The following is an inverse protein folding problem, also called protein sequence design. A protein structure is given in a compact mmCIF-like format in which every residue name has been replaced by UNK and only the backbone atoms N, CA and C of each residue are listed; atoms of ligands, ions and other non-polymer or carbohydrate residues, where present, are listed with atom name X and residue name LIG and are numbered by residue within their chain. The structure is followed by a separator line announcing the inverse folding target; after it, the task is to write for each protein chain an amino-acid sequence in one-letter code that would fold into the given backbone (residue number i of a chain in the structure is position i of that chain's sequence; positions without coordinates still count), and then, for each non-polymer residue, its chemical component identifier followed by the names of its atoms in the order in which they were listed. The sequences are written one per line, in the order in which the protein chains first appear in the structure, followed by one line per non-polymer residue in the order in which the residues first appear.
data_IF_796714536057
#
_entry.id   IF_796714536057
#
_cell.length_a   1.000
_cell.length_b   1.000
_cell.length_c   1.000
_cell.angle_alpha   90.00
_cell.angle_beta   90.00
_cell.angle_gamma   90.00
#
_symmetry.space_group_name_H-M   'P 1'
#
loop_
_entity.id
_entity.type
_entity.pdbx_description
1 polymer ?
#
# COMPACT_ATOMS: atom_id res chain seq x y z
N UNK A 1 -14.95 2.87 -37.65
CA UNK A 1 -13.29 1.62 -37.02
C UNK A 1 -12.62 3.17 -36.92
N UNK A 2 -12.16 3.36 -35.52
CA UNK A 2 -12.33 4.38 -35.06
C UNK A 2 -10.34 4.39 -35.37
N UNK A 3 -9.81 5.16 -36.32
CA UNK A 3 -8.02 5.91 -36.37
C UNK A 3 -7.80 5.90 -35.14
N UNK A 4 -6.01 4.71 -35.18
CA UNK A 4 -5.22 5.20 -33.82
C UNK A 4 -5.03 6.73 -33.74
N UNK A 5 -5.12 7.12 -32.57
CA UNK A 5 -4.72 8.35 -32.53
C UNK A 5 -3.14 8.49 -32.65
N UNK A 6 -2.18 9.71 -33.56
CA UNK A 6 -0.71 9.70 -33.61
C UNK A 6 -0.18 9.91 -32.02
N UNK A 7 0.86 9.53 -31.51
CA UNK A 7 1.24 9.35 -30.28
C UNK A 7 2.31 8.24 -30.35
N UNK A 8 3.02 8.07 -28.51
CA UNK A 8 3.64 7.27 -27.65
C UNK A 8 2.39 6.11 -27.55
N UNK A 9 2.79 4.95 -27.70
CA UNK A 9 2.09 3.65 -26.86
C UNK A 9 3.39 2.70 -26.49
N UNK A 10 2.75 2.11 -25.16
CA UNK A 10 2.60 1.11 -24.48
C UNK A 10 2.14 -0.05 -24.24
N UNK A 11 1.61 -0.88 -25.00
CA UNK A 11 0.60 -1.37 -25.44
C UNK A 11 0.72 -2.88 -25.83
N UNK A 12 0.72 -3.92 -25.15
CA UNK A 12 0.59 -4.95 -26.27
C UNK A 12 -0.23 -5.26 -27.79
N UNK A 13 0.48 -5.28 -28.72
CA UNK A 13 -0.12 -5.90 -29.89
C UNK A 13 -1.02 -7.15 -30.02
N UNK A 14 -2.69 -6.75 -29.35
CA UNK A 14 -3.99 -7.42 -29.14
C UNK A 14 -4.29 -7.46 -30.81
N UNK A 15 -5.18 -8.87 -31.00
CA UNK A 15 -5.55 -8.73 -32.22
C UNK A 15 -6.24 -7.82 -32.62
N UNK A 16 -7.40 -7.43 -31.69
CA UNK A 16 -8.40 -6.05 -31.95
C UNK A 16 -7.24 -5.08 -32.37
N UNK A 17 -5.76 -4.93 -31.54
CA UNK A 17 -4.99 -3.41 -32.17
C UNK A 17 -4.65 -3.35 -33.20
N UNK A 18 -3.74 -4.89 -33.92
CA UNK A 18 -3.64 -5.40 -34.92
C UNK A 18 -4.35 -4.74 -35.71
N UNK A 19 -6.07 -5.70 -36.11
CA UNK A 19 -6.80 -5.24 -36.91
C UNK A 19 -7.00 -3.73 -36.81
N UNK A 20 -6.76 -2.94 -35.68
CA UNK A 20 -7.28 -1.42 -35.93
C UNK A 20 -6.29 -0.78 -37.28
N UNK A 21 -4.62 -1.17 -36.81
CA UNK A 21 -3.48 -0.75 -37.37
C UNK A 21 -3.76 -1.36 -38.98
N UNK A 22 -4.53 -2.57 -39.37
CA UNK A 22 -4.58 -2.78 -40.87
C UNK A 22 -4.51 -1.80 -41.85
N UNK A 23 -4.95 -0.64 -41.49
CA UNK A 23 -5.16 0.10 -42.54
C UNK A 23 -4.00 1.71 -42.52
N UNK A 24 -3.42 1.38 -41.25
CA UNK A 24 -2.18 2.09 -41.24
C UNK A 24 -0.94 1.74 -42.25
N UNK A 25 0.11 2.78 -42.41
CA UNK A 25 1.17 2.48 -43.61
C UNK A 25 1.80 2.09 -42.31
N UNK A 26 2.82 0.97 -42.93
CA UNK A 26 4.16 0.41 -42.25
C UNK A 26 5.05 1.07 -41.64
N UNK A 27 5.66 1.85 -42.95
CA UNK A 27 6.84 2.99 -42.23
C UNK A 27 6.06 4.35 -41.60
N UNK A 28 4.34 4.19 -40.62
CA UNK A 28 3.76 4.99 -39.47
C UNK A 28 3.87 4.24 -38.37
N UNK A 29 4.22 3.01 -38.78
CA UNK A 29 4.23 2.37 -36.86
C UNK A 29 4.91 1.62 -36.70
N UNK A 30 5.55 1.86 -35.45
CA UNK A 30 6.81 1.97 -34.60
C UNK A 30 6.59 0.63 -33.77
N UNK A 31 6.90 -0.75 -34.26
CA UNK A 31 6.55 -2.29 -33.04
C UNK A 31 8.11 -2.43 -32.45
N UNK A 32 8.14 -2.32 -30.83
CA UNK A 32 8.83 -2.95 -30.25
C UNK A 32 8.84 -4.37 -30.19
N UNK A 33 10.09 -5.06 -30.04
CA UNK A 33 9.61 -6.67 -29.40
C UNK A 33 9.79 -6.60 -27.90
N UNK A 34 9.47 -7.48 -27.42
CA UNK A 34 9.20 -7.92 -25.62
C UNK A 34 10.70 -8.22 -25.11
N UNK A 35 10.80 -7.53 -24.52
CA UNK A 35 12.07 -8.28 -23.47
C UNK A 35 11.80 -9.01 -22.48
N UNK A 36 12.89 -10.27 -23.17
CA UNK A 36 12.27 -11.53 -22.39
C UNK A 36 12.62 -11.68 -20.81
N UNK A 37 13.34 -10.77 -20.49
CA UNK A 37 13.25 -10.38 -19.04
C UNK A 37 12.40 -10.51 -18.25
N UNK A 38 11.40 -8.90 -19.17
CA UNK A 38 10.45 -8.20 -18.46
C UNK A 38 9.04 -8.87 -19.05
N UNK A 39 9.17 -9.10 -20.37
CA UNK A 39 7.48 -9.74 -20.75
C UNK A 39 6.60 -10.09 -20.28
N UNK A 40 6.98 -10.89 -18.79
CA UNK A 40 6.13 -11.28 -18.14
C UNK A 40 5.26 -9.81 -17.52
N UNK A 41 6.20 -8.67 -17.39
CA UNK A 41 5.21 -7.71 -16.33
C UNK A 41 4.13 -7.40 -17.32
N UNK A 42 4.47 -7.48 -18.93
CA UNK A 42 3.53 -6.46 -19.76
C UNK A 42 2.19 -7.58 -20.08
N UNK A 43 2.66 -9.10 -20.34
CA UNK A 43 1.52 -10.53 -20.14
C UNK A 43 0.81 -9.95 -18.83
N UNK A 44 1.33 -10.16 -17.58
CA UNK A 44 0.54 -10.36 -16.48
C UNK A 44 -0.37 -8.63 -16.41
N UNK A 45 0.13 -7.52 -16.71
CA UNK A 45 -1.22 -6.08 -16.48
C UNK A 45 -1.92 -6.87 -17.55
N UNK A 46 -1.83 -6.97 -18.99
CA UNK A 46 -2.72 -7.80 -20.20
C UNK A 46 -4.21 -8.81 -19.04
N UNK A 47 -3.45 -9.56 -18.72
CA UNK A 47 -4.56 -10.36 -18.40
C UNK A 47 -4.90 -9.80 -17.05
N UNK A 48 -4.26 -9.46 -16.08
CA UNK A 48 -4.57 -8.86 -14.95
C UNK A 48 -5.92 -7.89 -15.52
N UNK A 49 -6.20 -6.96 -16.06
CA UNK A 49 -6.99 -5.73 -17.07
C UNK A 49 -8.51 -6.96 -17.32
N UNK A 50 -8.12 -7.67 -18.58
CA UNK A 50 -8.91 -8.86 -18.46
C UNK A 50 -9.81 -9.73 -17.87
N UNK A 51 -9.03 -10.02 -17.03
CA UNK A 51 -9.84 -10.56 -15.36
C UNK A 51 -10.51 -9.86 -14.74
N UNK A 52 -10.16 -8.23 -14.16
CA UNK A 52 -10.76 -7.99 -13.51
C UNK A 52 -12.35 -7.09 -14.45
N UNK A 53 -12.21 -7.13 -16.16
CA UNK A 53 -13.32 -7.10 -16.80
C UNK A 53 -13.99 -7.77 -16.28
N UNK A 54 -13.56 -9.56 -16.70
CA UNK A 54 -14.66 -10.44 -16.28
C UNK A 54 -15.15 -10.86 -15.02
N UNK A 55 -14.41 -10.52 -14.16
CA UNK A 55 -15.06 -10.61 -12.56
C UNK A 55 -15.84 -9.19 -11.94
N UNK A 56 -15.42 -8.03 -12.75
CA UNK A 56 -17.19 -7.05 -12.65
C UNK A 56 -18.03 -7.07 -13.10
N UNK A 57 -17.97 -7.88 -14.72
CA UNK A 57 -19.31 -8.43 -15.58
C UNK A 57 -19.84 -9.31 -14.56
N UNK A 58 -19.19 -10.30 -13.97
CA UNK A 58 -20.06 -11.59 -12.87
C UNK A 58 -20.53 -10.67 -12.07
N UNK A 59 -20.20 -10.01 -11.05
CA UNK A 59 -20.21 -9.02 -10.14
C UNK A 59 -21.79 -8.75 -9.93
N UNK A 60 -22.22 -7.49 -8.85
CA UNK A 60 -23.22 -7.16 -8.03
C UNK A 60 -23.47 -6.78 -7.21
N UNK A 61 -24.57 -6.24 -6.72
CA UNK A 61 -24.91 -5.84 -5.17
C UNK A 61 -25.08 -6.86 -4.45
N UNK A 62 -25.71 -8.32 -4.84
CA UNK A 62 -25.74 -9.15 -4.09
C UNK A 62 -24.84 -10.60 -3.92
N UNK A 63 -25.13 -11.38 -2.52
CA UNK A 63 -24.69 -12.51 -2.42
C UNK A 63 -24.27 -13.45 -3.77
N UNK A 64 -25.30 -13.56 -4.51
CA UNK A 64 -24.82 -14.32 -5.74
C UNK A 64 -23.86 -14.14 -7.06
N UNK A 65 -23.83 -13.05 -6.58
CA UNK A 65 -23.23 -12.03 -7.71
C UNK A 65 -21.72 -12.31 -7.09
N UNK A 66 -21.77 -12.39 -5.46
CA UNK A 66 -20.17 -12.50 -5.44
C UNK A 66 -19.52 -14.43 -5.58
N UNK A 67 -21.10 -14.55 -5.40
CA UNK A 67 -20.79 -16.43 -5.58
C UNK A 67 -20.55 -16.97 -7.16
N UNK A 68 -20.86 -15.75 -8.06
CA UNK A 68 -20.28 -15.67 -9.81
C UNK A 68 -18.74 -15.02 -9.53
N UNK A 69 -18.91 -14.30 -9.05
CA UNK A 69 -17.27 -13.93 -8.79
C UNK A 69 -16.23 -14.97 -8.34
N UNK A 70 -16.66 -15.63 -7.08
CA UNK A 70 -15.94 -16.39 -6.47
C UNK A 70 -15.61 -18.00 -7.61
N UNK A 71 -16.73 -18.34 -8.25
CA UNK A 71 -16.98 -19.30 -9.32
C UNK A 71 -15.69 -19.10 -9.97
N UNK A 72 -16.25 -17.73 -11.06
CA UNK A 72 -15.07 -17.77 -11.85
C UNK A 72 -13.58 -17.37 -11.76
N UNK A 73 -13.27 -16.79 -10.28
CA UNK A 73 -11.75 -17.01 -10.03
C UNK A 73 -11.47 -18.58 -9.41
N UNK A 74 -11.81 -19.36 -8.85
CA UNK A 74 -11.90 -20.45 -9.19
C UNK A 74 -11.05 -21.32 -10.12
N UNK A 75 -12.22 -21.13 -11.46
CA UNK A 75 -11.99 -21.70 -12.62
C UNK A 75 -10.67 -20.87 -12.99
N UNK A 76 -10.47 -19.74 -12.73
CA UNK A 76 -8.99 -19.07 -13.35
C UNK A 76 -7.95 -19.60 -12.37
N UNK A 77 -8.14 -20.29 -11.37
CA UNK A 77 -7.13 -20.89 -10.55
C UNK A 77 -7.00 -22.23 -10.91
N UNK A 78 -8.52 -23.16 -11.23
CA UNK A 78 -7.58 -24.54 -12.13
C UNK A 78 -7.21 -24.42 -13.26
N UNK A 79 -6.99 -23.04 -14.07
CA UNK A 79 -6.89 -22.99 -15.48
C UNK A 79 -5.46 -23.11 -15.21
N UNK A 80 -4.90 -22.38 -14.54
CA UNK A 80 -3.39 -21.81 -13.61
C UNK A 80 -2.37 -22.73 -13.08
N UNK A 81 -3.60 -23.50 -12.15
CA UNK A 81 -2.64 -24.93 -12.22
C UNK A 81 -2.84 -26.30 -13.09
N UNK A 82 -3.33 -26.29 -13.84
CA UNK A 82 -3.57 -27.22 -15.08
C UNK A 82 -2.31 -26.79 -15.99
N UNK A 83 -2.10 -25.70 -16.32
CA UNK A 83 -0.95 -24.86 -17.29
C UNK A 83 0.36 -25.24 -16.80
N UNK A 84 0.22 -24.70 -15.22
CA UNK A 84 1.73 -24.25 -14.25
C UNK A 84 1.55 -25.31 -13.13
N UNK A 85 1.47 -26.35 -12.89
CA UNK A 85 1.33 -26.66 -11.45
C UNK A 85 2.28 -26.56 -10.67
N UNK A 86 3.50 -26.25 -10.73
CA UNK A 86 4.48 -25.34 -9.47
C UNK A 86 3.83 -24.03 -9.29
N UNK A 87 2.98 -23.27 -10.14
CA UNK A 87 2.63 -22.04 -9.95
C UNK A 87 1.40 -21.87 -9.04
N UNK A 88 0.48 -22.55 -9.20
CA UNK A 88 -0.81 -22.86 -8.39
C UNK A 88 -0.91 -24.52 -7.59
N UNK A 89 -1.95 -24.60 -6.89
CA UNK A 89 -2.34 -25.52 -6.24
C UNK A 89 -4.07 -25.75 -6.23
N UNK A 90 -4.66 -27.01 -5.58
CA UNK A 90 -6.01 -26.71 -5.58
C UNK A 90 -6.52 -25.58 -4.22
N UNK A 91 -5.72 -25.47 -3.35
CA UNK A 91 -5.52 -25.07 -2.12
C UNK A 91 -5.41 -23.34 -2.19
N UNK A 92 -5.46 -22.57 -3.19
CA UNK A 92 -5.36 -21.54 -3.51
C UNK A 92 -6.59 -21.44 -3.66
N UNK A 93 -7.86 -21.92 -4.29
CA UNK A 93 -9.05 -21.49 -4.56
C UNK A 93 -9.76 -21.05 -3.47
N UNK A 94 -10.77 -19.82 -3.12
CA UNK A 94 -11.40 -19.39 -2.69
C UNK A 94 -13.04 -20.42 -1.91
N UNK A 95 -12.79 -20.57 -0.67
CA UNK A 95 -13.49 -21.17 0.19
C UNK A 95 -14.91 -20.65 0.01
N UNK A 96 -16.07 -21.27 -0.12
CA UNK A 96 -17.67 -21.44 0.19
C UNK A 96 -18.10 -21.24 1.52
N UNK A 97 -18.46 -19.98 2.24
CA UNK A 97 -19.12 -19.01 1.87
C UNK A 97 -17.81 -18.31 1.71
N UNK A 98 -17.58 -17.45 0.96
CA UNK A 98 -16.43 -15.68 0.66
C UNK A 98 -16.14 -14.94 1.28
N UNK A 99 -15.45 -15.19 2.46
CA UNK A 99 -14.87 -14.52 3.46
C UNK A 99 -13.32 -13.75 3.07
N UNK A 100 -12.95 -12.29 3.82
CA UNK A 100 -11.55 -11.89 3.86
C UNK A 100 -11.52 -12.21 4.99
N UNK A 101 -10.05 -12.60 5.94
CA UNK A 101 -9.74 -12.69 7.34
C UNK A 101 -9.16 -11.55 7.37
N UNK A 102 -9.89 -10.85 8.42
CA UNK A 102 -9.31 -9.44 8.42
C UNK A 102 -8.21 -9.43 10.05
N UNK A 103 -8.08 -10.37 10.55
CA UNK A 103 -7.48 -10.12 11.44
C UNK A 103 -7.17 -11.59 12.33
N UNK A 104 -5.91 -12.14 12.69
CA UNK A 104 -6.39 -13.58 14.22
C UNK A 104 -5.69 -12.57 15.38
N UNK A 105 -6.05 -12.90 16.20
CA UNK A 105 -6.34 -12.23 18.07
C UNK A 105 -4.96 -13.20 18.53
N UNK A 106 -4.11 -12.63 19.12
CA UNK A 106 -3.40 -13.38 20.14
C UNK A 106 -4.29 -14.17 21.26
N UNK A 107 -3.98 -15.34 22.27
CA UNK A 107 -4.96 -15.88 23.07
C UNK A 107 -4.48 -15.06 24.07
N UNK A 108 -5.69 -14.99 25.13
CA UNK A 108 -5.21 -13.98 26.19
C UNK A 108 -5.31 -15.11 27.77
N UNK A 109 -4.58 -15.17 28.44
CA UNK A 109 -4.15 -15.67 29.38
C UNK A 109 -5.39 -15.52 30.67
N UNK A 110 -5.93 -14.13 30.46
CA UNK A 110 -7.21 -13.81 31.46
C UNK A 110 -8.62 -13.90 30.17
N UNK A 111 -9.18 -14.89 31.34
CA UNK A 111 -10.57 -14.75 30.68
C UNK A 111 -11.34 -13.50 29.92
N UNK A 112 -12.09 -13.60 29.08
CA UNK A 112 -12.70 -12.20 28.42
C UNK A 112 -12.48 -12.29 26.49
N UNK A 113 -13.48 -11.28 26.13
CA UNK A 113 -13.78 -11.14 24.63
C UNK A 113 -12.11 -11.06 24.02
N UNK A 114 -11.87 -11.57 23.35
CA UNK A 114 -10.72 -11.70 22.15
C UNK A 114 -10.74 -9.74 21.06
N UNK A 115 -9.59 -9.68 22.06
CA UNK A 115 -8.66 -8.00 21.49
C UNK A 115 -8.27 -8.18 19.92
N UNK A 116 -8.76 -7.22 19.06
CA UNK A 116 -8.34 -7.21 17.61
C UNK A 116 -7.74 -6.11 17.82
N UNK A 117 -6.36 -5.20 16.99
CA UNK A 117 -5.92 -4.39 16.65
C UNK A 117 -7.13 -3.66 15.58
N UNK A 118 -6.41 -2.13 15.95
CA UNK A 118 -7.55 -1.42 14.81
C UNK A 118 -7.06 -1.39 13.35
N UNK A 119 -7.76 -1.18 12.49
CA UNK A 119 -7.43 -1.32 11.42
C UNK A 119 -7.67 -0.16 10.70
N UNK A 120 -6.79 0.10 9.64
CA UNK A 120 -6.74 1.69 9.00
C UNK A 120 -7.66 1.85 8.39
N UNK A 121 -8.18 3.15 7.71
CA UNK A 121 -9.47 3.11 7.08
C UNK A 121 -9.37 2.82 5.76
N UNK A 122 -7.96 3.03 4.89
CA UNK A 122 -7.55 2.50 3.93
C UNK A 122 -7.20 1.01 4.04
N UNK A 123 -7.47 0.05 2.93
CA UNK A 123 -7.33 -1.14 3.15
C UNK A 123 -6.00 -1.20 2.48
N UNK A 124 -5.12 -1.82 3.30
CA UNK A 124 -3.74 -2.55 3.14
C UNK A 124 -3.27 -3.19 1.78
N UNK A 125 -4.49 -3.33 1.20
CA UNK A 125 -4.30 -4.19 -0.60
C UNK A 125 -4.26 -3.01 -1.29
N UNK A 126 -4.36 -1.86 -0.77
CA UNK A 126 -4.56 -0.96 -1.82
C UNK A 126 -3.86 0.35 -1.78
N UNK A 127 -3.58 0.85 -2.87
CA UNK A 127 -3.00 2.46 -2.73
C UNK A 127 -3.97 3.19 -2.87
N UNK A 128 -3.55 4.64 -2.09
CA UNK A 128 -4.99 5.91 -1.90
C UNK A 128 -4.10 6.83 -2.04
N UNK A 129 -4.63 7.70 -2.45
CA UNK A 129 -3.89 9.65 -2.16
C UNK A 129 -4.76 10.03 -0.75
N UNK A 130 -4.30 10.47 -0.04
CA UNK A 130 -4.67 11.20 1.04
C UNK A 130 -4.14 12.50 1.12
N UNK A 131 -5.39 13.53 1.29
CA UNK A 131 -5.16 14.91 1.06
C UNK A 131 -5.50 15.54 2.48
N UNK A 132 -5.58 15.54 3.07
CA UNK A 132 -6.59 15.69 4.26
C UNK A 132 -8.00 16.46 4.02
N UNK A 133 -8.52 16.09 3.30
CA UNK A 133 -9.82 16.58 2.54
C UNK A 133 -10.63 16.53 3.48
N UNK A 134 -12.02 17.62 3.20
CA UNK A 134 -13.58 17.04 4.44
C UNK A 134 -13.52 15.89 3.91
N UNK A 135 -14.09 14.96 4.85
CA UNK A 135 -14.48 13.96 5.09
C UNK A 135 -13.77 12.42 4.33
N UNK A 136 -12.33 13.27 4.12
CA UNK A 136 -11.55 11.94 3.74
C UNK A 136 -10.65 11.38 4.89
N UNK A 137 -9.78 10.44 5.32
CA UNK A 137 -8.92 10.34 6.31
C UNK A 137 -8.08 10.64 6.46
N UNK A 138 -7.27 11.48 7.44
CA UNK A 138 -6.74 11.88 7.64
C UNK A 138 -5.15 11.51 8.34
N UNK A 139 -3.94 11.91 7.35
CA UNK A 139 -2.32 11.15 8.10
C UNK A 139 -2.36 10.87 9.33
N UNK A 140 -2.83 11.81 10.38
CA UNK A 140 -2.46 11.38 11.74
C UNK A 140 -3.35 10.31 12.27
N UNK A 141 -4.77 10.46 11.82
CA UNK A 141 -5.52 8.82 12.20
C UNK A 141 -5.11 7.73 11.31
N UNK A 142 -4.99 7.47 10.03
CA UNK A 142 -4.07 6.51 9.87
C UNK A 142 -3.17 6.22 10.05
N UNK A 143 -1.86 6.93 10.19
CA UNK A 143 -1.25 6.45 11.06
C UNK A 143 -0.61 6.05 12.70
N UNK A 144 -2.13 6.30 13.02
CA UNK A 144 -2.15 5.85 14.60
C UNK A 144 -3.14 4.46 14.48
N UNK A 145 -3.64 3.98 13.43
CA UNK A 145 -4.22 2.90 13.12
C UNK A 145 -3.60 2.04 12.97
N UNK A 146 -2.45 2.22 11.81
CA UNK A 146 -1.42 1.59 11.44
C UNK A 146 -0.56 1.41 13.00
N UNK A 147 0.10 2.46 13.67
CA UNK A 147 0.48 2.16 14.61
C UNK A 147 -0.20 1.00 15.51
N UNK A 148 -1.44 0.47 15.46
CA UNK A 148 -2.19 -0.41 16.39
C UNK A 148 -1.46 -1.84 16.27
N UNK A 149 -1.70 -1.86 14.96
CA UNK A 149 -1.35 -3.13 14.18
C UNK A 149 0.18 -3.41 13.89
N UNK A 150 0.83 -2.52 13.37
CA UNK A 150 2.81 -2.41 13.11
C UNK A 150 3.22 -3.69 14.34
N UNK A 151 4.72 -4.22 13.51
CA UNK A 151 5.20 -4.88 14.59
C UNK A 151 6.72 -4.11 14.23
N UNK A 152 6.71 -3.73 13.03
CA UNK A 152 8.13 -2.28 13.38
C UNK A 152 7.65 -1.48 12.14
N UNK A 153 8.10 -0.20 12.54
CA UNK A 153 8.13 1.06 12.18
C UNK A 153 9.23 1.68 11.52
N UNK A 154 9.31 2.13 10.43
CA UNK A 154 10.51 2.97 10.35
C UNK A 154 9.77 4.52 10.19
N UNK A 155 10.47 5.38 10.43
CA UNK A 155 10.50 7.03 10.53
C UNK A 155 11.48 7.64 9.38
N UNK A 156 11.15 7.98 8.29
CA UNK A 156 12.01 9.38 7.92
C UNK A 156 10.97 10.34 7.59
N UNK A 157 11.68 11.23 8.82
CA UNK A 157 11.23 12.89 8.78
C UNK A 157 11.92 13.74 8.53
N UNK A 158 11.74 14.96 7.83
CA UNK A 158 12.59 16.11 7.19
C UNK A 158 12.49 16.63 9.32
N UNK A 159 11.14 17.40 9.64
CA UNK A 159 10.74 18.21 10.93
C UNK A 159 10.02 17.36 11.82
N UNK A 160 10.38 16.89 13.16
CA UNK A 160 9.69 16.49 14.25
C UNK A 160 9.62 17.33 15.07
N UNK A 161 8.30 17.64 15.41
CA UNK A 161 7.81 19.00 16.12
C UNK A 161 7.05 18.36 17.36
N UNK A 162 7.34 19.02 18.95
CA UNK A 162 6.51 18.34 19.63
C UNK A 162 5.24 17.86 19.67
N UNK A 163 4.53 18.96 19.49
CA UNK A 163 3.21 19.18 19.43
C UNK A 163 2.89 18.25 17.99
N UNK A 164 3.37 17.51 17.39
CA UNK A 164 2.98 16.24 15.89
C UNK A 164 3.48 14.75 16.90
N UNK A 165 4.60 14.46 17.44
CA UNK A 165 4.45 13.15 18.53
C UNK A 165 3.51 13.15 19.66
N UNK A 166 2.93 14.19 20.30
CA UNK A 166 1.91 14.00 21.55
C UNK A 166 0.50 13.75 20.61
N UNK A 167 0.19 13.72 19.37
CA UNK A 167 -0.90 13.40 18.49
C UNK A 167 -0.78 11.51 18.36
N UNK A 168 0.41 11.09 18.58
CA UNK A 168 0.53 9.90 18.16
C UNK A 168 0.99 9.27 19.81
N UNK A 169 1.79 9.45 20.58
CA UNK A 169 2.34 9.57 21.77
C UNK A 169 1.57 7.85 22.31
N UNK A 170 0.31 7.61 22.53
CA UNK A 170 -0.39 6.71 23.23
C UNK A 170 0.12 5.74 22.57
N UNK A 171 -0.07 5.82 20.91
CA UNK A 171 -0.03 5.01 19.74
C UNK A 171 1.55 4.43 19.67
N UNK A 172 2.66 5.07 20.00
CA UNK A 172 4.09 4.62 20.12
C UNK A 172 3.92 3.91 21.57
N UNK A 173 3.64 4.56 22.36
CA UNK A 173 4.04 3.72 24.13
C UNK A 173 2.95 2.31 23.78
N UNK A 174 1.70 2.03 22.76
CA UNK A 174 1.07 0.95 22.69
C UNK A 174 2.57 -0.04 21.90
N UNK A 175 2.86 0.55 21.00
CA UNK A 175 3.64 0.05 20.20
C UNK A 175 4.84 -0.71 20.62
N UNK A 176 5.45 -0.24 21.46
CA UNK A 176 6.24 -0.46 22.35
C UNK A 176 6.16 -1.88 23.44
N UNK A 177 4.68 -1.05 24.00
CA UNK A 177 4.11 -2.24 24.80
C UNK A 177 4.39 -3.61 24.38
N UNK A 178 3.72 -3.78 23.29
CA UNK A 178 3.54 -4.88 22.52
C UNK A 178 5.03 -5.55 21.92
N UNK A 179 5.64 -4.85 22.09
CA UNK A 179 7.43 -5.21 21.92
C UNK A 179 7.81 -5.05 20.09
N UNK A 180 7.21 -3.89 19.67
CA UNK A 180 7.43 -3.34 18.52
C UNK A 180 8.46 -2.62 18.31
N UNK A 181 8.88 -1.76 17.21
CA UNK A 181 10.26 -1.56 17.10
C UNK A 181 9.84 -0.20 16.32
N UNK A 182 10.55 0.67 16.80
CA UNK A 182 10.47 1.97 15.96
C UNK A 182 12.10 2.71 15.79
N UNK A 183 12.21 2.84 14.40
CA UNK A 183 13.35 3.64 14.48
C UNK A 183 13.07 4.71 13.95
N UNK A 184 13.95 5.86 14.06
CA UNK A 184 13.59 7.26 13.44
C UNK A 184 14.89 7.91 12.47
N UNK A 185 14.75 8.41 11.30
CA UNK A 185 16.04 9.16 10.73
C UNK A 185 15.44 10.37 10.49
N UNK A 186 16.17 11.40 10.80
CA UNK A 186 15.68 12.89 10.77
C UNK A 186 16.68 13.69 10.41
N UNK A 187 16.81 15.28 10.89
CA UNK A 187 17.62 15.97 10.22
C UNK A 187 17.87 17.07 10.91
N UNK A 188 19.09 17.89 10.77
CA UNK A 188 18.58 19.11 11.42
C UNK A 188 19.25 20.25 10.33
N UNK A 189 18.89 19.98 9.17
CA UNK A 189 19.17 21.21 7.99
C UNK A 189 18.58 22.50 8.39
N UNK A 190 17.03 22.48 8.22
CA UNK A 190 16.79 23.52 8.46
C UNK A 190 16.60 24.06 10.22
N UNK A 191 17.16 22.75 11.23
CA UNK A 191 16.81 23.60 12.65
C UNK A 191 15.25 22.87 13.51
N UNK A 192 14.45 22.83 12.42
CA UNK A 192 13.09 22.87 12.49
C UNK A 192 12.34 21.71 13.88
N UNK A 193 13.59 20.66 14.09
CA UNK A 193 12.75 19.76 14.67
C UNK A 193 13.04 19.99 16.25
N UNK A 194 12.12 19.46 16.75
CA UNK A 194 12.04 20.29 18.54
C UNK A 194 13.20 19.17 18.83
N UNK A 195 14.02 19.24 20.30
CA UNK A 195 15.40 18.57 20.98
C UNK A 195 13.95 17.32 21.77
N UNK A 196 13.10 17.91 22.54
CA UNK A 196 12.23 17.36 23.76
C UNK A 196 11.97 16.50 22.48
N UNK A 197 11.55 16.75 21.46
CA UNK A 197 10.79 15.75 20.73
C UNK A 197 11.35 14.08 20.54
N UNK A 198 12.51 14.44 20.05
CA UNK A 198 13.64 13.38 20.23
C UNK A 198 13.82 12.85 21.14
N UNK A 199 14.26 13.79 22.62
CA UNK A 199 14.71 12.76 23.60
C UNK A 199 13.05 11.94 24.12
N UNK A 200 11.81 12.82 23.88
CA UNK A 200 10.71 11.46 24.01
C UNK A 200 10.47 10.11 23.12
N UNK A 201 11.13 10.52 21.82
CA UNK A 201 11.10 8.99 20.97
C UNK A 201 11.84 8.17 21.27
N UNK A 202 13.34 8.75 22.30
CA UNK A 202 14.26 7.84 22.57
C UNK A 202 13.77 7.27 23.88
N UNK A 203 12.95 8.08 24.49
CA UNK A 203 12.12 6.99 25.91
C UNK A 203 11.20 6.44 25.72
N UNK A 204 10.15 6.15 24.53
CA UNK A 204 10.21 5.32 24.06
C UNK A 204 10.73 4.29 23.23
N UNK A 205 11.81 4.52 23.28
CA UNK A 205 12.11 3.04 22.99
C UNK A 205 12.88 3.08 21.34
N UNK A 206 12.71 4.40 20.64
CA UNK A 206 13.21 4.32 19.72
C UNK A 206 14.35 4.35 19.05
N UNK A 207 14.96 3.83 17.70
CA UNK A 207 16.42 4.10 17.82
C UNK A 207 16.22 5.36 16.44
N UNK A 208 17.02 6.40 16.93
CA UNK A 208 17.03 7.43 16.53
C UNK A 208 18.53 7.82 15.73
N UNK A 209 18.28 8.29 14.67
CA UNK A 209 19.29 8.34 13.79
C UNK A 209 18.91 10.16 13.31
N UNK A 210 20.15 11.50 13.85
CA UNK A 210 19.88 12.27 13.18
C UNK A 210 21.25 12.67 12.19
N UNK A 211 20.58 12.78 10.92
CA UNK A 211 21.77 13.61 9.86
C UNK A 211 21.84 15.33 10.35
N UNK A 212 23.46 15.37 10.51
CA UNK A 212 24.04 16.94 10.73
C UNK A 212 24.16 17.76 9.56
N UNK A 213 24.37 16.56 8.27
CA UNK A 213 25.31 17.64 7.33
C UNK A 213 24.06 18.71 6.77
N UNK A 214 24.35 20.03 6.22
CA UNK A 214 23.41 20.71 6.30
C UNK A 214 23.73 21.60 4.98
N UNK A 215 25.16 21.03 4.22
CA UNK A 215 25.63 21.98 2.73
C UNK A 215 25.54 20.69 1.77
N UNK A 216 25.52 19.70 1.77
CA UNK A 216 25.19 18.84 0.16
C UNK A 216 23.81 17.73 0.23
N UNK A 217 23.38 17.52 1.25
CA UNK A 217 22.48 16.89 1.16
C UNK A 217 21.63 17.53 2.47
N UNK A 218 20.51 17.78 1.57
CA UNK A 218 18.94 18.59 2.01
C UNK A 218 17.95 17.68 2.26
N UNK A 219 17.95 16.59 3.56
CA UNK A 219 17.08 15.70 3.51
C UNK A 219 15.85 15.97 4.18
N UNK A 220 15.11 16.62 2.88
CA UNK A 220 13.48 16.33 2.99
C UNK A 220 12.57 15.87 2.92
N UNK A 221 12.87 14.30 3.07
CA UNK A 221 11.83 13.09 2.76
C UNK A 221 11.37 12.93 3.87
N UNK A 222 10.44 12.93 3.72
CA UNK A 222 8.73 12.03 4.10
C UNK A 222 8.05 10.92 4.24
N UNK A 223 8.26 9.84 4.92
CA UNK A 223 7.77 8.57 4.62
C UNK A 223 7.61 7.82 6.24
N UNK A 224 6.52 7.21 6.36
CA UNK A 224 6.50 6.04 7.32
C UNK A 224 6.45 5.15 6.80
N UNK A 225 7.02 3.89 6.72
CA UNK A 225 6.86 2.61 6.71
C UNK A 225 6.43 1.34 8.09
N UNK A 226 4.97 1.21 8.26
CA UNK A 226 4.96 0.20 8.69
C UNK A 226 4.75 -1.58 8.10
N UNK A 227 5.40 -2.43 8.78
CA UNK A 227 5.82 -3.79 8.45
C UNK A 227 5.12 -4.53 9.59
N UNK A 228 4.53 -5.48 8.97
CA UNK A 228 3.98 -6.49 9.83
C UNK A 228 4.33 -8.18 9.77
N UNK A 229 4.36 -8.94 10.38
CA UNK A 229 4.73 -10.13 10.01
C UNK A 229 3.92 -11.02 9.21
N UNK A 230 2.48 -10.26 9.00
CA UNK A 230 1.51 -11.33 8.42
C UNK A 230 1.54 -10.82 7.01
N UNK A 231 2.99 -10.05 6.72
CA UNK A 231 3.63 -9.44 5.00
C UNK A 231 2.57 -8.17 4.78
N UNK A 232 1.19 -7.72 5.36
CA UNK A 232 0.68 -6.51 4.94
C UNK A 232 1.30 -5.50 5.62
N UNK A 233 2.13 -4.57 4.18
CA UNK A 233 3.15 -3.85 4.73
C UNK A 233 2.59 -2.39 4.17
N UNK A 234 2.90 -0.96 4.63
CA UNK A 234 1.86 -0.37 4.14
C UNK A 234 2.93 0.88 4.56
N UNK A 235 2.72 2.02 3.17
CA UNK A 235 3.92 2.88 3.03
C UNK A 235 3.07 4.22 2.68
N UNK A 236 3.55 5.21 3.66
CA UNK A 236 2.47 6.36 3.46
C UNK A 236 3.90 7.32 3.03
N UNK A 237 4.57 7.74 1.96
CA UNK A 237 5.19 8.89 1.15
C UNK A 237 4.80 10.11 0.89
N UNK A 238 4.87 11.46 1.14
CA UNK A 238 4.57 12.80 1.03
C UNK A 238 5.20 14.08 1.65
N UNK A 239 4.34 14.88 1.44
CA UNK A 239 4.62 16.24 2.13
C UNK A 239 4.10 16.11 3.97
N UNK A 240 3.85 15.27 4.37
CA UNK A 240 3.45 15.34 5.78
C UNK A 240 4.25 15.43 6.74
N UNK A 241 5.18 16.22 7.49
CA UNK A 241 6.17 16.25 8.57
C UNK A 241 5.45 15.69 10.01
N UNK A 242 6.14 15.22 11.23
CA UNK A 242 5.60 14.85 12.46
C UNK A 242 5.11 16.20 12.82
N UNK A 243 3.99 17.02 12.62
CA UNK A 243 3.45 17.80 13.40
C UNK A 243 1.82 18.06 13.77
N UNK A 244 1.90 18.59 14.62
CA UNK A 244 0.48 18.88 14.43
C UNK A 244 -0.30 19.19 13.49
N UNK A 245 -0.49 20.60 12.33
CA UNK A 245 -0.84 20.69 10.93
C UNK A 245 -0.50 19.81 10.09
N UNK A 246 -0.19 19.19 9.99
CA UNK A 246 0.57 18.10 8.87
C UNK A 246 -0.54 16.66 9.40
N UNK A 247 -0.51 16.76 10.79
CA UNK A 247 -1.54 15.37 11.09
C UNK A 247 -2.91 15.91 11.09
N UNK A 248 -3.45 16.74 10.99
CA UNK A 248 -4.88 16.49 11.42
C UNK A 248 -5.39 18.05 10.65
N UNK A 249 -4.90 19.11 10.59
CA UNK A 249 -5.72 20.27 9.87
C UNK A 249 -4.63 20.53 8.59
N UNK A 250 -3.71 20.41 7.81
CA UNK A 250 -3.17 21.14 6.73
C UNK A 250 -3.26 20.05 5.94
N UNK A 251 -3.56 21.27 4.84
CA UNK A 251 -3.65 20.35 3.39
C UNK A 251 -2.22 19.88 2.89
N UNK A 252 -2.30 18.41 2.47
CA UNK A 252 -0.95 17.91 2.89
C UNK A 252 -0.96 17.37 0.93
#
# INVERSE_FOLDING_TARGET
MGDLTPGVYEHLLTNELHGRLAGTDADLVSLGELDPVDAHEALTRHITELASRALRIAGGSDRAAVGRQVALANDMVKAITALAPDAAAPEDAVVEPPRTLLAVAQPSPTPGPATFPERPAVPMSTSALLVNGRGQPRIGFEVARELASADSVDLLCAFIKWQGLRVIEKQLTQLRERGGRLRVITTTYMGATDQRALDRLVELGAEVKVSYETRTTRLHAKAWLFRRATGLSTAYVGSSNLSRTALTDGLE
#
